data_IF_876755409868
#
_entry.id   IF_876755409868
#
_cell.length_a   1.000
_cell.length_b   1.000
_cell.length_c   1.000
_cell.angle_alpha   90.00
_cell.angle_beta   90.00
_cell.angle_gamma   90.00
#
_symmetry.space_group_name_H-M   'P 1'
#
loop_
_entity.id
_entity.type
_entity.pdbx_description
1 polymer ?
#
# COMPACT_ATOMS: atom_id res chain seq x y z
N UNK A 1 27.41 13.77 -70.80
CA UNK A 1 26.62 14.34 -70.08
C UNK A 1 25.66 13.19 -70.17
N UNK A 2 25.28 11.89 -69.39
CA UNK A 2 24.66 10.98 -69.42
C UNK A 2 24.95 9.49 -68.39
N UNK A 3 25.83 10.40 -66.98
CA UNK A 3 26.14 9.10 -65.45
C UNK A 3 25.91 9.46 -64.29
N UNK A 4 24.90 10.78 -64.32
CA UNK A 4 24.91 10.98 -62.52
C UNK A 4 22.82 10.97 -62.84
N UNK A 5 22.26 10.37 -63.65
CA UNK A 5 20.72 9.97 -63.78
C UNK A 5 20.68 8.42 -62.77
N UNK A 6 21.69 7.54 -63.51
CA UNK A 6 21.26 6.35 -62.59
C UNK A 6 21.85 6.00 -60.99
N UNK A 7 22.29 7.25 -60.12
CA UNK A 7 22.51 6.81 -58.88
C UNK A 7 21.64 7.62 -58.02
N UNK A 8 20.33 8.85 -58.81
CA UNK A 8 19.51 9.09 -58.28
C UNK A 8 18.35 8.05 -57.98
N UNK A 9 18.34 7.29 -59.37
CA UNK A 9 17.03 5.99 -59.53
C UNK A 9 16.98 5.32 -58.28
N UNK A 10 18.18 4.94 -57.88
CA UNK A 10 18.59 3.73 -56.84
C UNK A 10 18.20 4.24 -55.55
N UNK A 11 18.67 5.26 -55.34
CA UNK A 11 18.12 6.10 -54.05
C UNK A 11 16.55 6.84 -54.06
N UNK A 12 15.99 6.61 -54.81
CA UNK A 12 14.37 7.01 -54.82
C UNK A 12 13.61 5.65 -54.49
N UNK A 13 14.26 4.37 -54.73
CA UNK A 13 13.63 2.88 -54.68
C UNK A 13 13.75 2.39 -53.40
N UNK A 14 14.28 3.05 -52.60
CA UNK A 14 14.80 2.63 -50.89
C UNK A 14 13.59 3.11 -49.75
N UNK A 15 13.00 4.58 -49.98
CA UNK A 15 11.94 4.76 -49.87
C UNK A 15 10.25 4.06 -49.42
N UNK A 16 10.41 3.20 -50.31
CA UNK A 16 8.81 2.57 -50.36
C UNK A 16 8.51 1.27 -48.76
N UNK A 17 9.99 0.75 -48.32
CA UNK A 17 9.66 -0.30 -47.06
C UNK A 17 8.88 0.41 -46.00
N UNK A 18 8.72 2.01 -45.77
CA UNK A 18 8.44 2.52 -44.40
C UNK A 18 6.81 2.44 -44.69
N UNK A 19 6.25 1.54 -43.44
CA UNK A 19 4.88 1.12 -43.29
C UNK A 19 4.06 -0.18 -43.83
N UNK A 20 4.33 -1.42 -43.21
CA UNK A 20 3.11 -2.11 -43.53
C UNK A 20 2.68 -1.84 -42.37
N UNK A 21 1.74 -1.56 -42.65
CA UNK A 21 0.14 -1.60 -41.63
C UNK A 21 0.23 -2.37 -41.36
N UNK A 22 0.61 -2.81 -39.98
CA UNK A 22 0.44 -4.03 -39.77
C UNK A 22 -0.95 -3.87 -39.42
N UNK A 23 -2.13 -4.53 -39.86
CA UNK A 23 -3.16 -4.72 -39.31
C UNK A 23 -3.17 -5.25 -38.02
N UNK A 24 -2.97 -4.28 -37.03
CA UNK A 24 -3.62 -4.87 -35.41
C UNK A 24 -5.50 -5.24 -35.73
N UNK A 25 -5.65 -6.44 -35.43
CA UNK A 25 -6.38 -6.78 -35.44
C UNK A 25 -7.23 -6.53 -33.63
N UNK A 26 -7.68 -5.53 -33.79
CA UNK A 26 -8.71 -4.72 -32.77
C UNK A 26 -9.64 -5.82 -32.48
N UNK A 27 -9.52 -6.80 -32.75
CA UNK A 27 -10.81 -7.95 -32.15
C UNK A 27 -11.19 -7.85 -30.48
N UNK A 28 -10.33 -7.43 -29.79
CA UNK A 28 -10.80 -7.03 -28.21
C UNK A 28 -10.67 -5.46 -28.29
N UNK A 29 -11.70 -5.39 -28.51
CA UNK A 29 -11.81 -3.38 -27.40
C UNK A 29 -10.77 -3.53 -26.78
N UNK A 30 -10.28 -1.93 -26.44
CA UNK A 30 -9.77 -1.17 -25.60
C UNK A 30 -10.65 -1.49 -24.42
N UNK A 31 -9.91 -1.92 -23.14
CA UNK A 31 -10.49 -2.18 -22.23
C UNK A 31 -11.67 -1.26 -21.46
N UNK A 32 -12.74 -1.04 -21.37
CA UNK A 32 -13.69 0.30 -21.21
C UNK A 32 -14.33 1.36 -22.39
N UNK A 33 -13.93 0.43 -23.94
CA UNK A 33 -14.55 1.18 -24.92
C UNK A 33 -15.48 0.37 -25.78
N UNK A 34 -15.65 -0.84 -25.52
CA UNK A 34 -16.11 -1.78 -25.95
C UNK A 34 -17.68 -2.00 -25.56
N UNK A 35 -18.03 -0.51 -25.31
CA UNK A 35 -19.78 -1.10 -24.20
C UNK A 35 -19.68 -1.69 -22.78
N UNK A 36 -19.04 -1.65 -21.46
CA UNK A 36 -19.04 -2.04 -20.64
C UNK A 36 -20.50 -2.89 -20.40
N UNK A 37 -20.68 -3.98 -20.26
CA UNK A 37 -22.02 -4.75 -19.42
C UNK A 37 -22.57 -3.73 -18.28
N UNK A 38 -23.55 -3.51 -18.27
CA UNK A 38 -24.55 -2.98 -16.89
C UNK A 38 -24.64 -4.24 -16.04
N UNK A 39 -24.46 -5.48 -16.32
CA UNK A 39 -24.77 -6.60 -15.58
C UNK A 39 -23.78 -6.55 -13.92
N UNK A 40 -24.25 -6.88 -13.21
CA UNK A 40 -23.20 -6.75 -11.97
C UNK A 40 -22.19 -7.98 -11.99
N UNK A 41 -21.12 -7.88 -12.43
CA UNK A 41 -20.23 -9.11 -12.19
C UNK A 41 -20.02 -9.58 -10.85
N UNK A 42 -19.36 -10.56 -10.24
CA UNK A 42 -19.32 -11.56 -9.11
C UNK A 42 -18.65 -10.33 -7.96
N UNK A 43 -17.47 -9.42 -8.82
CA UNK A 43 -16.40 -8.85 -8.18
C UNK A 43 -17.20 -8.00 -7.87
N UNK A 44 -18.40 -7.15 -8.63
CA UNK A 44 -19.00 -6.26 -8.08
C UNK A 44 -20.28 -6.01 -7.02
N UNK A 45 -20.93 -7.56 -6.94
CA UNK A 45 -21.87 -8.13 -5.81
C UNK A 45 -20.74 -8.10 -4.73
N UNK A 46 -19.68 -8.82 -4.90
CA UNK A 46 -18.87 -9.24 -3.26
C UNK A 46 -18.23 -7.83 -2.63
N UNK A 47 -17.95 -7.02 -3.66
CA UNK A 47 -17.38 -5.18 -3.09
C UNK A 47 -18.99 -4.75 -2.18
N UNK A 48 -19.83 -4.98 -2.96
CA UNK A 48 -21.00 -4.39 -2.30
C UNK A 48 -21.78 -5.21 -0.95
N UNK A 49 -21.42 -6.68 -1.11
CA UNK A 49 -21.93 -6.81 0.07
C UNK A 49 -20.67 -7.25 1.58
N UNK A 50 -19.72 -6.75 1.18
CA UNK A 50 -18.29 -7.02 2.19
C UNK A 50 -17.59 -5.66 2.36
N UNK A 51 -17.95 -4.46 1.24
CA UNK A 51 -17.66 -3.50 1.45
C UNK A 51 -18.55 -2.30 2.12
N UNK A 52 -19.28 -1.87 0.63
CA UNK A 52 -20.59 -1.18 0.52
C UNK A 52 -21.23 -1.06 1.95
N UNK A 53 -21.99 -2.22 1.94
CA UNK A 53 -23.02 -2.70 3.24
C UNK A 53 -22.12 -2.28 4.48
N UNK A 54 -21.11 -2.77 4.53
CA UNK A 54 -20.96 -2.85 6.37
C UNK A 54 -20.16 -1.68 6.36
N UNK A 55 -19.22 -1.01 5.46
CA UNK A 55 -18.33 0.48 6.08
C UNK A 55 -18.59 1.43 4.98
N UNK A 56 -19.82 1.79 3.89
CA UNK A 56 -19.93 2.94 3.08
C UNK A 56 -18.50 3.31 2.47
N UNK A 57 -18.13 1.80 1.94
CA UNK A 57 -17.21 2.14 0.68
C UNK A 57 -17.00 1.51 -0.31
N UNK A 58 -17.03 2.36 -1.45
CA UNK A 58 -16.95 2.13 -2.83
C UNK A 58 -15.82 1.41 -3.41
N UNK A 59 -15.64 0.42 -4.20
CA UNK A 59 -14.16 0.40 -4.95
C UNK A 59 -14.37 0.29 -6.40
N UNK A 60 -13.41 1.24 -6.49
CA UNK A 60 -13.02 1.51 -8.66
C UNK A 60 -12.16 0.61 -8.46
N UNK A 61 -12.54 -0.13 -9.13
CA UNK A 61 -11.31 -1.30 -10.43
C UNK A 61 -11.26 -1.45 -11.37
N UNK A 62 -12.46 -1.20 -12.21
CA UNK A 62 -13.12 -0.59 -13.45
C UNK A 62 -12.56 0.73 -13.54
N UNK A 63 -11.09 0.36 -14.29
CA UNK A 63 -10.54 2.18 -14.68
C UNK A 63 -11.45 2.71 -15.65
N UNK A 64 -12.35 3.70 -15.04
CA UNK A 64 -12.91 4.55 -16.45
C UNK A 64 -11.93 5.86 -16.74
N UNK A 65 -11.48 6.36 -17.84
CA UNK A 65 -11.12 7.43 -18.37
C UNK A 65 -11.26 8.45 -16.80
N UNK A 66 -10.53 9.23 -16.81
CA UNK A 66 -10.60 10.14 -15.73
C UNK A 66 -10.91 10.40 -14.44
N UNK A 67 -11.23 8.88 -13.69
CA UNK A 67 -11.51 8.38 -12.42
C UNK A 67 -10.15 8.42 -11.76
N UNK A 68 -9.11 8.19 -12.15
CA UNK A 68 -8.03 8.03 -11.91
C UNK A 68 -7.09 9.29 -12.97
N UNK A 69 -6.42 10.12 -12.00
CA UNK A 69 -5.18 10.70 -12.95
C UNK A 69 -3.79 10.24 -12.24
N UNK A 70 -3.60 9.16 -13.38
CA UNK A 70 -2.19 8.60 -13.08
C UNK A 70 -1.09 9.49 -13.91
N UNK A 71 -0.40 10.16 -13.43
CA UNK A 71 0.93 10.90 -14.10
C UNK A 71 1.77 9.45 -14.48
N UNK A 72 1.48 8.44 -14.12
CA UNK A 72 2.56 7.49 -13.90
C UNK A 72 2.07 5.43 -14.55
N UNK A 73 3.26 4.68 -14.93
CA UNK A 73 3.18 3.50 -15.50
C UNK A 73 2.40 2.47 -14.40
N UNK A 74 0.97 2.64 -14.27
CA UNK A 74 0.30 1.51 -13.68
C UNK A 74 -0.79 1.12 -14.71
N UNK A 75 -1.11 -0.55 -14.06
CA UNK A 75 -1.74 -1.25 -15.01
C UNK A 75 -3.20 -1.41 -13.76
N UNK A 76 -4.36 -1.90 -14.58
CA UNK A 76 -5.57 -2.01 -14.06
C UNK A 76 -5.08 -3.05 -13.37
N UNK A 77 -6.63 -3.21 -12.55
CA UNK A 77 -6.21 -4.97 -11.63
C UNK A 77 -6.90 -6.07 -12.46
N UNK A 78 -6.71 -7.47 -12.31
CA UNK A 78 -7.05 -8.02 -12.90
C UNK A 78 -8.03 -8.97 -12.17
N UNK A 79 -9.68 -8.80 -12.88
CA UNK A 79 -10.46 -8.82 -11.99
C UNK A 79 -10.56 -10.15 -11.44
N UNK A 80 -9.98 -11.52 -11.78
CA UNK A 80 -9.15 -12.79 -11.05
C UNK A 80 -8.67 -12.61 -9.84
N UNK A 81 -8.09 -11.74 -10.02
CA UNK A 81 -7.80 -11.25 -8.41
C UNK A 81 -8.15 -9.75 -7.15
N UNK A 82 -9.17 -9.42 -7.98
CA UNK A 82 -10.11 -8.72 -6.72
C UNK A 82 -10.57 -9.39 -5.57
N UNK A 83 -11.63 -10.42 -5.92
CA UNK A 83 -12.09 -10.92 -4.48
C UNK A 83 -11.12 -11.60 -3.43
N UNK A 84 -10.06 -12.54 -4.49
CA UNK A 84 -8.81 -12.96 -3.47
C UNK A 84 -7.76 -12.24 -2.54
N UNK A 85 -7.71 -10.82 -3.09
CA UNK A 85 -7.21 -9.80 -2.30
C UNK A 85 -7.87 -8.96 -1.29
N UNK A 86 -9.12 -8.64 -2.16
CA UNK A 86 -10.12 -8.09 -1.44
C UNK A 86 -10.33 -9.45 0.62
N UNK A 87 -10.60 -10.14 0.27
CA UNK A 87 -10.90 -11.52 1.01
C UNK A 87 -9.79 -10.89 2.22
N UNK A 88 -8.30 -11.24 1.46
CA UNK A 88 -7.55 -11.00 2.49
C UNK A 88 -7.43 -10.10 3.02
N UNK A 89 -7.37 -8.60 2.80
CA UNK A 89 -7.49 -7.33 3.37
C UNK A 89 -8.40 -7.43 4.13
N UNK A 90 -9.69 -7.36 4.50
CA UNK A 90 -10.50 -8.04 5.16
C UNK A 90 -10.48 -8.26 6.34
N UNK A 91 -10.22 -9.63 6.08
CA UNK A 91 -9.68 -10.78 6.90
C UNK A 91 -8.55 -10.25 8.03
N UNK A 92 -7.34 -9.59 7.60
CA UNK A 92 -6.15 -9.53 7.94
C UNK A 92 -6.15 -8.12 8.77
N UNK A 93 -7.07 -6.62 8.09
CA UNK A 93 -6.80 -5.26 8.64
C UNK A 93 -8.51 -5.29 8.81
N UNK A 94 -9.44 -5.35 8.09
CA UNK A 94 -10.85 -4.87 8.74
C UNK A 94 -11.27 -6.00 10.01
N UNK A 95 -11.47 -7.37 9.64
CA UNK A 95 -12.15 -7.92 10.94
C UNK A 95 -11.10 -7.59 12.35
N UNK A 96 -9.93 -7.31 12.71
CA UNK A 96 -8.95 -7.97 13.45
C UNK A 96 -9.55 -6.04 14.55
N UNK A 97 -10.04 -5.08 13.63
CA UNK A 97 -10.66 -4.27 14.18
C UNK A 97 -12.11 -3.83 14.79
N UNK A 98 -13.12 -4.58 13.88
CA UNK A 98 -14.37 -4.73 13.93
C UNK A 98 -14.02 -6.03 15.98
N UNK A 99 -13.09 -6.90 15.23
CA UNK A 99 -13.21 -7.32 16.92
C UNK A 99 -13.01 -6.88 18.25
N UNK A 100 -12.17 -6.03 17.66
CA UNK A 100 -11.39 -5.29 18.71
C UNK A 100 -12.47 -4.04 19.29
N UNK A 101 -13.15 -3.56 18.49
CA UNK A 101 -13.96 -2.55 18.78
C UNK A 101 -15.54 -2.87 19.02
N UNK A 102 -15.91 -4.10 18.52
CA UNK A 102 -16.84 -4.77 18.62
C UNK A 102 -18.04 -4.96 18.06
N UNK A 103 -18.04 -3.63 16.93
CA UNK A 103 -18.62 -3.55 15.63
C UNK A 103 -17.68 -2.99 14.65
N UNK A 104 -18.19 -3.18 13.50
CA UNK A 104 -18.08 -2.28 11.91
C UNK A 104 -17.97 -0.63 12.66
N UNK A 105 -18.44 -0.16 13.39
CA UNK A 105 -19.29 1.10 13.25
C UNK A 105 -18.11 2.37 13.19
N UNK A 106 -16.54 1.16 13.92
CA UNK A 106 -15.59 2.14 14.04
C UNK A 106 -15.00 2.29 12.64
N UNK A 107 -14.43 1.55 11.73
CA UNK A 107 -14.00 1.35 10.35
C UNK A 107 -15.33 2.29 9.36
N UNK A 108 -16.64 1.89 9.29
CA UNK A 108 -17.08 2.69 9.15
C UNK A 108 -17.50 4.51 9.15
N UNK A 109 -17.29 4.62 10.29
CA UNK A 109 -16.40 5.96 10.75
C UNK A 109 -15.72 6.55 9.98
N UNK A 110 -14.73 6.07 10.03
CA UNK A 110 -13.39 6.73 10.04
C UNK A 110 -12.09 6.48 8.63
N UNK A 111 -12.64 4.80 7.85
CA UNK A 111 -12.14 4.86 6.87
C UNK A 111 -12.82 5.50 5.41
N UNK A 112 -11.63 5.83 4.83
CA UNK A 112 -12.29 6.60 3.24
C UNK A 112 -13.74 5.81 2.87
N UNK A 113 -14.31 6.54 2.24
CA UNK A 113 -15.45 6.48 1.30
C UNK A 113 -14.78 5.17 0.11
N UNK A 114 -13.75 5.38 -0.16
CA UNK A 114 -13.67 5.30 -1.84
C UNK A 114 -12.00 4.48 -1.84
N UNK A 115 -11.86 3.65 -2.17
CA UNK A 115 -10.82 2.93 -2.58
C UNK A 115 -10.57 2.75 -4.54
N UNK A 116 -9.79 3.15 -4.52
CA UNK A 116 -8.63 3.10 -5.97
C UNK A 116 -8.04 2.04 -6.11
N UNK A 117 -8.10 0.85 -7.01
CA UNK A 117 -7.23 -0.11 -6.72
C UNK A 117 -6.58 -0.50 -8.16
N UNK A 118 -5.27 -0.97 -8.54
CA UNK A 118 -4.18 -0.47 -8.73
C UNK A 118 -3.89 -2.02 -9.10
N UNK A 119 -3.27 -2.75 -10.18
CA UNK A 119 -2.82 -3.95 -10.35
C UNK A 119 -1.35 -3.99 -10.09
N UNK A 120 -0.75 -2.92 -10.28
CA UNK A 120 1.14 -2.86 -9.95
C UNK A 120 1.35 -1.85 -8.88
N UNK A 121 2.49 -1.87 -8.76
CA UNK A 121 2.79 -0.67 -7.87
C UNK A 121 3.17 0.38 -8.17
N UNK A 122 3.15 1.98 -8.17
CA UNK A 122 3.36 2.93 -8.56
C UNK A 122 4.86 2.87 -8.03
N UNK A 123 6.02 3.73 -8.58
CA UNK A 123 6.99 4.18 -8.29
C UNK A 123 7.17 5.40 -8.28
N UNK A 124 8.44 5.75 -7.78
CA UNK A 124 8.74 7.75 -7.66
C UNK A 124 9.97 7.39 -8.86
N UNK A 125 10.29 9.11 -9.43
CA UNK A 125 11.50 9.30 -9.90
C UNK A 125 12.71 8.72 -9.24
N UNK A 126 12.45 8.64 -7.69
CA UNK A 126 13.77 7.84 -6.96
C UNK A 126 13.82 6.43 -6.69
N UNK A 127 12.50 5.96 -7.40
CA UNK A 127 12.71 4.35 -7.54
C UNK A 127 12.01 3.87 -6.28
N UNK A 128 11.95 4.99 -5.33
CA UNK A 128 10.47 4.48 -4.13
C UNK A 128 9.12 4.25 -4.59
N UNK A 129 8.21 2.98 -4.09
CA UNK A 129 7.52 2.74 -3.90
C UNK A 129 6.54 3.14 -3.50
N UNK A 130 5.62 3.57 -4.43
CA UNK A 130 4.23 3.92 -3.26
C UNK A 130 3.31 3.00 -3.54
N UNK A 131 3.04 2.68 -2.47
CA UNK A 131 2.20 1.12 -1.91
C UNK A 131 0.31 1.86 -1.77
N UNK A 132 0.44 3.00 -1.43
CA UNK A 132 -0.90 3.26 -1.05
C UNK A 132 -0.76 4.70 -0.90
N UNK A 133 -1.88 5.90 -0.83
CA UNK A 133 -2.07 7.29 -0.98
C UNK A 133 -3.28 7.73 -0.28
N UNK A 134 -3.78 7.97 0.69
CA UNK A 134 -4.88 8.73 1.17
C UNK A 134 -4.86 10.19 0.57
N UNK A 135 -5.69 10.85 -0.33
CA UNK A 135 -6.44 11.87 -0.65
C UNK A 135 -6.97 12.70 -0.11
N UNK A 136 -6.82 13.32 1.08
CA UNK A 136 -7.40 13.85 2.07
C UNK A 136 -8.32 13.18 3.01
N UNK A 137 -8.53 12.08 3.32
CA UNK A 137 -9.18 11.47 3.72
C UNK A 137 -10.45 10.42 2.93
N UNK A 138 -10.66 10.97 2.31
CA UNK A 138 -11.37 10.76 1.31
C UNK A 138 -11.54 9.79 0.32
N UNK A 139 -10.10 9.57 -0.21
CA UNK A 139 -9.86 8.22 -1.15
C UNK A 139 -8.48 7.93 -0.12
N UNK A 140 -8.43 5.94 -0.95
CA UNK A 140 -7.55 5.81 -0.39
C UNK A 140 -7.16 4.80 -1.95
N UNK A 141 -5.67 5.47 -2.81
CA UNK A 141 -5.42 4.04 -3.29
C UNK A 141 -4.67 2.99 -3.14
N UNK A 142 -5.00 1.84 -3.74
CA UNK A 142 -4.35 -0.10 -2.88
C UNK A 142 -3.97 -0.43 -4.24
N UNK A 143 -2.38 -0.68 -3.99
CA UNK A 143 -1.76 -1.35 -5.39
C UNK A 143 -1.46 -2.66 -5.36
N UNK A 144 -0.71 -3.36 -6.33
CA UNK A 144 -0.03 -5.00 -6.15
C UNK A 144 -1.35 -5.69 -6.45
N UNK A 145 -2.15 -5.51 -6.72
CA UNK A 145 -3.63 -6.29 -6.80
C UNK A 145 -2.87 -7.89 -7.61
N UNK A 146 -2.40 -7.72 -9.13
CA UNK A 146 -2.11 -8.63 -9.97
C UNK A 146 -0.72 -9.10 -8.88
N UNK A 147 -0.15 -8.94 -8.40
CA UNK A 147 0.97 -9.87 -7.34
C UNK A 147 0.18 -10.65 -6.10
N UNK A 148 -0.88 -10.54 -6.03
CA UNK A 148 -1.85 -10.90 -4.70
C UNK A 148 -1.63 -12.66 -4.82
N UNK A 149 -1.05 -12.99 -4.31
CA UNK A 149 -1.20 -14.38 -3.48
C UNK A 149 -0.80 -14.82 -2.58
N UNK A 150 -1.63 -16.41 -2.47
CA UNK A 150 -1.67 -16.57 -0.52
C UNK A 150 -1.05 -18.16 -0.09
N UNK A 151 0.19 -17.88 -1.79
CA UNK A 151 0.83 -18.91 -0.88
C UNK A 151 2.24 -18.23 0.38
N UNK A 152 2.01 -19.09 0.99
CA UNK A 152 3.58 -18.62 2.03
C UNK A 152 4.15 -18.22 1.80
N UNK A 153 5.08 -18.64 1.03
CA UNK A 153 6.70 -18.27 0.07
C UNK A 153 6.77 -16.65 -0.41
N UNK A 154 5.45 -16.29 -0.53
CA UNK A 154 4.75 -14.79 -1.21
C UNK A 154 4.24 -13.95 -0.45
N UNK A 155 4.42 -14.34 1.22
CA UNK A 155 2.97 -13.69 1.76
C UNK A 155 3.90 -12.00 2.13
N UNK A 156 5.04 -11.73 1.18
CA UNK A 156 5.16 -10.40 1.58
C UNK A 156 4.43 -9.07 1.16
N UNK A 157 3.35 -9.65 -0.38
CA UNK A 157 2.53 -8.98 -0.95
C UNK A 157 1.56 -8.77 -0.05
N UNK A 158 1.26 -9.73 0.48
CA UNK A 158 -0.22 -9.58 1.39
C UNK A 158 0.35 -8.57 3.00
N UNK A 159 1.32 -8.66 3.70
CA UNK A 159 2.42 -8.22 4.14
C UNK A 159 2.32 -6.61 3.99
N UNK A 160 2.75 -6.60 2.98
CA UNK A 160 2.83 -4.77 2.23
C UNK A 160 1.69 -4.09 2.13
N UNK A 161 0.73 -4.75 1.57
CA UNK A 161 -0.99 -4.49 1.23
C UNK A 161 -1.52 -4.19 2.91
N UNK A 162 -1.20 -4.98 3.82
CA UNK A 162 -1.81 -4.63 5.02
C UNK A 162 -1.07 -3.75 6.01
N UNK A 163 0.71 -3.40 5.70
CA UNK A 163 0.88 -2.41 6.48
C UNK A 163 0.45 -0.98 5.63
N UNK A 164 0.54 -1.01 4.52
CA UNK A 164 -0.29 0.47 3.50
C UNK A 164 -1.39 0.83 4.28
N UNK A 165 -2.70 -0.44 4.48
CA UNK A 165 -3.42 -0.37 4.38
C UNK A 165 -3.61 0.34 6.33
N UNK A 166 -2.76 -0.07 6.84
CA UNK A 166 -2.42 0.43 8.70
C UNK A 166 -1.74 2.00 8.54
N UNK A 167 -1.05 2.18 8.19
CA UNK A 167 -0.62 3.29 7.76
C UNK A 167 -0.95 4.23 7.58
N UNK A 168 -1.97 4.03 6.13
CA UNK A 168 -2.80 5.12 5.92
C UNK A 168 -4.09 5.65 6.63
N UNK A 169 -4.50 4.69 7.83
CA UNK A 169 -5.64 4.38 8.25
C UNK A 169 -4.74 5.19 9.62
N UNK A 170 -4.16 4.94 10.04
CA UNK A 170 -3.48 5.79 10.81
C UNK A 170 -2.82 7.01 11.01
N UNK A 171 -2.63 7.64 9.36
CA UNK A 171 -3.45 9.15 9.14
C UNK A 171 -4.39 9.54 9.53
N UNK A 172 -5.21 9.01 8.92
CA UNK A 172 -6.85 9.62 8.92
C UNK A 172 -7.39 9.71 10.64
N UNK A 173 -6.96 8.71 11.47
CA UNK A 173 -6.90 8.61 12.64
C UNK A 173 -6.21 10.03 13.02
N UNK A 174 -5.60 9.56 12.87
CA UNK A 174 -4.17 11.19 13.57
C UNK A 174 -4.71 12.59 13.26
N UNK A 175 -5.77 12.48 11.99
CA UNK A 175 -6.37 13.85 11.29
C UNK A 175 -7.74 14.19 12.15
N UNK A 176 -8.24 13.03 12.83
CA UNK A 176 -9.61 13.34 13.72
C UNK A 176 -9.02 13.58 15.41
N UNK A 177 -8.09 13.34 15.85
CA UNK A 177 -7.45 12.74 16.79
C UNK A 177 -5.81 13.60 16.77
N UNK A 178 -5.44 14.63 17.33
CA UNK A 178 -4.11 14.67 17.24
C UNK A 178 -3.23 13.61 17.78
N UNK A 179 -2.30 13.76 17.41
CA UNK A 179 -0.99 12.60 18.49
C UNK A 179 -0.19 13.62 19.07
N UNK A 180 -0.21 13.29 20.48
CA UNK A 180 0.96 14.46 21.06
C UNK A 180 2.22 14.91 20.61
N UNK A 181 2.09 16.35 20.80
CA UNK A 181 3.50 16.83 20.44
C UNK A 181 5.04 16.42 20.78
N UNK A 182 4.98 15.27 21.83
CA UNK A 182 5.78 14.97 22.78
C UNK A 182 6.29 13.70 21.41
N UNK A 183 5.44 12.75 20.94
CA UNK A 183 6.03 12.25 20.35
C UNK A 183 7.39 12.25 19.10
N UNK A 184 7.20 13.37 18.70
CA UNK A 184 7.98 13.83 17.83
C UNK A 184 9.45 14.40 18.49
N UNK A 185 9.83 13.96 20.06
CA UNK A 185 10.73 15.05 20.53
C UNK A 185 11.36 13.39 21.09
N UNK A 186 11.19 12.12 21.06
CA UNK A 186 11.58 10.92 20.97
C UNK A 186 12.65 10.59 20.18
N UNK A 187 12.94 11.35 18.88
CA UNK A 187 13.70 11.21 17.58
C UNK A 187 12.94 12.23 16.60
N UNK A 188 14.26 13.02 17.43
CA UNK A 188 14.24 14.90 16.81
C UNK A 188 14.81 15.05 15.13
N UNK A 189 15.70 13.74 14.74
CA UNK A 189 16.31 13.82 13.42
C UNK A 189 15.65 13.30 12.24
N UNK A 190 14.68 14.25 11.69
CA UNK A 190 14.27 13.91 10.91
C UNK A 190 14.99 14.32 8.87
N UNK A 191 14.40 14.10 8.02
CA UNK A 191 15.41 14.26 6.64
C UNK A 191 14.36 13.69 5.87
N UNK A 192 14.00 14.69 4.84
CA UNK A 192 13.91 14.33 3.29
C UNK A 192 14.71 13.43 2.66
N UNK A 193 15.82 13.12 2.88
CA UNK A 193 16.61 12.23 1.88
C UNK A 193 16.68 10.89 3.04
N UNK A 194 15.66 10.42 3.52
CA UNK A 194 15.15 9.01 3.87
C UNK A 194 15.31 7.81 2.37
N UNK A 195 15.03 8.11 1.69
CA UNK A 195 15.01 7.21 0.50
C UNK A 195 16.69 7.00 0.07
N UNK A 196 17.71 7.63 0.93
CA UNK A 196 19.00 6.88 0.78
C UNK A 196 19.84 6.44 1.66
N UNK A 197 18.98 6.37 3.47
CA UNK A 197 18.98 5.17 4.20
C UNK A 197 18.54 3.68 4.37
N UNK A 198 19.34 2.70 4.75
CA UNK A 198 19.01 1.65 5.06
C UNK A 198 18.05 1.94 6.22
N UNK A 199 17.11 0.96 6.03
CA UNK A 199 16.47 0.89 7.46
C UNK A 199 16.77 0.19 8.36
N UNK A 200 18.33 -0.21 8.47
CA UNK A 200 19.05 -1.19 9.65
C UNK A 200 19.61 0.26 10.47
N UNK A 201 20.02 1.39 9.39
CA UNK A 201 20.45 2.66 10.00
C UNK A 201 19.47 3.61 10.49
N UNK A 202 18.32 3.23 9.82
CA UNK A 202 17.03 4.61 10.28
C UNK A 202 17.05 3.57 11.96
N UNK A 203 17.00 2.58 11.80
CA UNK A 203 16.76 2.16 13.50
C UNK A 203 17.38 2.14 14.45
N UNK A 204 18.95 1.94 13.73
CA UNK A 204 19.93 2.64 14.81
C UNK A 204 19.41 3.89 15.64
N UNK A 205 19.29 4.84 14.39
CA UNK A 205 18.62 6.05 14.90
C UNK A 205 17.47 6.32 16.09
N UNK A 206 16.81 5.06 15.88
CA UNK A 206 15.40 5.15 16.69
C UNK A 206 14.35 5.53 16.13
N UNK A 207 14.23 5.17 13.88
CA UNK A 207 13.32 5.09 13.63
C UNK A 207 13.12 3.35 13.02
N UNK A 208 11.29 2.99 12.87
CA UNK A 208 11.00 1.77 12.69
C UNK A 208 11.34 0.85 10.75
N UNK A 209 11.29 2.22 10.19
CA UNK A 209 12.20 2.17 9.03
C UNK A 209 12.55 3.74 8.40
N UNK A 210 13.08 3.65 7.59
CA UNK A 210 14.07 5.02 6.95
C UNK A 210 12.71 5.98 6.37
N UNK A 211 11.53 5.09 5.60
CA UNK A 211 10.71 6.51 5.92
C UNK A 211 10.16 7.18 6.62
N UNK A 212 10.18 6.65 8.15
CA UNK A 212 9.97 7.14 9.31
C UNK A 212 10.52 8.03 9.39
N UNK A 213 11.59 8.65 8.68
CA UNK A 213 12.58 9.77 9.05
C UNK A 213 11.82 11.01 8.21
N UNK A 214 11.09 10.74 7.19
CA UNK A 214 10.55 11.29 6.26
C UNK A 214 10.29 13.07 7.48
N UNK A 215 9.42 12.53 8.21
CA UNK A 215 8.51 13.64 9.42
C UNK A 215 8.04 13.24 10.06
N UNK A 216 7.56 13.74 11.35
CA UNK A 216 7.10 13.22 12.58
C UNK A 216 5.61 12.05 12.36
N UNK A 217 4.57 12.37 11.20
CA UNK A 217 3.29 11.95 11.30
C UNK A 217 3.77 10.19 10.81
N UNK A 218 4.54 10.68 9.73
CA UNK A 218 5.02 9.16 8.65
C UNK A 218 5.74 8.31 10.33
N UNK A 219 6.40 8.77 10.87
CA UNK A 219 7.03 8.55 11.85
C UNK A 219 6.23 7.31 13.09
N UNK A 220 5.26 7.98 13.24
CA UNK A 220 4.10 7.60 14.00
C UNK A 220 3.12 6.52 13.38
N UNK A 221 2.72 7.14 11.99
CA UNK A 221 1.94 5.85 11.61
C UNK A 221 2.91 4.41 10.50
N UNK A 222 4.28 4.27 10.39
CA UNK A 222 4.98 3.64 10.39
C UNK A 222 5.50 2.75 11.99
N UNK A 223 5.06 3.31 12.86
CA UNK A 223 5.12 2.79 14.19
C UNK A 223 3.67 1.79 14.52
N UNK A 224 2.56 2.51 13.97
CA UNK A 224 1.56 1.92 14.00
C UNK A 224 1.19 0.44 12.94
N UNK A 225 1.99 0.66 11.99
CA UNK A 225 1.37 -0.04 10.71
C UNK A 225 2.56 -1.31 11.29
N UNK A 226 3.83 -1.21 11.33
CA UNK A 226 4.73 -1.45 11.82
C UNK A 226 4.50 -2.68 13.17
N UNK A 227 4.09 -2.11 14.22
CA UNK A 227 3.33 -3.01 15.49
C UNK A 227 1.99 -3.89 15.09
N UNK A 228 1.65 -3.25 14.11
CA UNK A 228 0.08 -4.42 13.78
C UNK A 228 0.76 -5.61 12.80
N UNK A 229 1.29 -5.50 12.02
CA UNK A 229 1.97 -6.38 11.04
C UNK A 229 3.30 -6.85 10.55
N UNK A 230 3.95 -6.39 11.33
CA UNK A 230 5.51 -6.96 11.11
C UNK A 230 6.19 -5.52 10.39
N UNK A 231 7.24 -5.63 10.33
CA UNK A 231 8.28 -4.68 9.43
C UNK A 231 8.80 -4.87 8.17
N UNK A 232 8.80 -4.70 7.51
CA UNK A 232 9.71 -4.93 6.01
C UNK A 232 11.10 -4.87 6.33
N UNK A 233 11.70 -6.04 5.62
CA UNK A 233 13.36 -6.51 5.36
C UNK A 233 14.36 -7.07 7.23
N UNK A 234 12.96 -7.72 7.53
CA UNK A 234 13.97 -8.60 8.48
C UNK A 234 14.84 -9.40 7.45
N UNK A 235 15.19 -10.55 8.79
CA UNK A 235 16.50 -11.26 8.18
C UNK A 235 15.65 -12.85 7.02
N UNK A 236 14.06 -12.73 7.44
CA UNK A 236 13.42 -13.36 6.61
C UNK A 236 12.32 -13.45 5.57
N UNK A 237 12.40 -11.66 5.52
CA UNK A 237 10.93 -10.94 5.18
C UNK A 237 10.98 -9.85 5.95
N UNK A 238 9.05 -9.92 6.02
CA UNK A 238 8.26 -9.36 6.77
C UNK A 238 8.14 -10.08 8.28
N UNK A 239 9.19 -9.27 9.46
CA UNK A 239 9.54 -9.88 10.21
C UNK A 239 9.13 -9.58 11.79
N UNK A 240 9.02 -10.18 12.70
CA UNK A 240 8.15 -10.02 14.08
C UNK A 240 9.32 -8.89 14.57
N UNK A 241 8.78 -8.07 15.18
CA UNK A 241 9.00 -6.29 15.33
C UNK A 241 10.33 -7.01 16.08
N UNK A 242 9.65 -7.40 17.44
CA UNK A 242 10.72 -7.78 18.19
C UNK A 242 12.03 -8.23 17.84
N UNK A 243 12.06 -9.31 16.73
CA UNK A 243 13.68 -10.18 15.97
C UNK A 243 13.99 -9.01 15.46
N UNK A 244 13.74 -8.07 15.15
CA UNK A 244 13.75 -6.19 14.13
C UNK A 244 14.62 -5.96 15.24
N UNK A 245 13.99 -5.51 17.02
CA UNK A 245 14.60 -4.67 17.45
C UNK A 245 15.89 -4.81 18.23
N UNK A 246 16.03 -6.70 18.33
CA UNK A 246 17.01 -7.33 18.83
C UNK A 246 18.10 -7.51 18.05
N UNK A 247 17.73 -8.13 16.70
CA UNK A 247 19.28 -8.09 15.81
C UNK A 247 19.03 -6.70 14.82
N UNK A 248 18.76 -5.46 14.88
CA UNK A 248 19.05 -4.29 14.10
C UNK A 248 19.03 -2.97 15.35
N UNK A 249 18.78 -3.10 16.31
CA UNK A 249 19.28 -1.90 17.10
C UNK A 249 20.07 -2.44 18.31
N UNK A 250 21.15 -3.45 18.28
CA UNK A 250 21.89 -4.06 18.42
C UNK A 250 21.53 -4.10 20.12
N UNK A 251 20.26 -4.64 20.13
CA UNK A 251 19.48 -4.97 21.59
C UNK A 251 19.30 -3.95 22.49
N UNK A 252 18.24 -4.51 24.22
CA UNK A 252 18.41 -3.57 25.16
C UNK A 252 19.38 -2.63 25.40
N UNK A 253 18.83 -1.53 26.20
CA UNK A 253 20.06 -0.35 26.73
C UNK A 253 20.99 0.48 25.56
N UNK A 254 20.77 0.43 24.38
CA UNK A 254 20.87 1.18 23.30
C UNK A 254 19.94 2.42 22.96
N UNK A 255 20.85 3.28 22.00
CA UNK A 255 19.69 4.47 21.30
C UNK A 255 18.42 3.83 21.16
N UNK A 256 19.21 3.28 19.66
CA UNK A 256 17.44 3.10 18.77
C UNK A 256 16.87 1.93 19.30
N UNK A 257 17.12 0.98 20.24
CA UNK A 257 16.49 0.11 20.70
C UNK A 257 15.02 0.90 21.36
N UNK A 258 16.01 1.80 22.55
CA UNK A 258 15.42 2.45 23.96
C UNK A 258 14.40 3.32 23.13
N UNK A 259 14.67 4.16 21.93
CA UNK A 259 13.66 5.20 21.37
C UNK A 259 12.11 5.02 20.58
N UNK A 260 12.60 3.52 20.12
CA UNK A 260 11.72 2.71 19.60
C UNK A 260 10.74 1.89 20.42
N UNK A 261 11.30 1.24 21.73
CA UNK A 261 10.27 1.29 22.71
C UNK A 261 9.39 2.52 23.26
N UNK A 262 10.35 3.28 22.74
CA UNK A 262 9.40 4.58 23.67
C UNK A 262 8.45 4.83 22.65
N UNK A 263 8.86 4.97 21.60
CA UNK A 263 7.62 5.22 20.18
C UNK A 263 6.73 4.18 20.37
N UNK A 264 6.79 3.02 20.92
CA UNK A 264 5.66 1.68 20.50
C UNK A 264 5.14 2.40 21.85
N UNK A 265 5.49 2.62 23.31
CA UNK A 265 4.64 2.85 24.71
C UNK A 265 3.74 4.06 24.08
N UNK A 266 4.04 5.36 23.82
CA UNK A 266 3.49 6.45 22.88
C UNK A 266 2.18 5.68 21.72
N UNK A 267 2.37 4.83 21.17
CA UNK A 267 0.95 4.31 20.41
C UNK A 267 0.34 3.85 21.08
N UNK A 268 0.32 2.89 21.73
CA UNK A 268 -0.35 2.36 22.96
C UNK A 268 -0.78 2.90 23.62
N UNK A 269 -0.13 4.40 24.28
CA UNK A 269 -1.36 5.01 25.12
C UNK A 269 -1.87 5.89 24.32
N UNK A 270 -2.17 6.38 23.42
CA UNK A 270 -2.66 7.04 22.14
C UNK A 270 -3.73 6.09 21.35
N UNK A 271 -3.77 5.41 21.66
CA UNK A 271 -4.82 4.18 21.10
C UNK A 271 -5.68 3.81 22.21
N UNK A 272 -5.22 3.92 23.61
CA UNK A 272 -5.88 3.72 24.29
C UNK A 272 -6.77 4.86 25.32
N UNK A 273 -6.16 6.00 25.03
CA UNK A 273 -6.61 7.05 25.61
C UNK A 273 -7.18 7.84 24.15
N UNK A 274 -6.74 7.96 23.19
CA UNK A 274 -8.01 8.81 22.17
C UNK A 274 -8.84 8.02 21.77
N UNK A 275 -8.55 6.52 21.37
CA UNK A 275 -9.50 5.43 20.78
C UNK A 275 -10.41 4.74 21.78
N UNK A 276 -10.00 4.46 22.78
CA UNK A 276 -10.36 3.09 24.11
C UNK A 276 -9.98 1.81 23.02
N UNK A 277 -9.03 1.79 22.49
CA UNK A 277 -8.21 0.49 21.94
C UNK A 277 -7.26 -0.17 22.53
N UNK A 278 -7.37 -1.26 23.22
CA UNK A 278 -6.28 -2.05 23.73
C UNK A 278 -5.17 -2.32 22.26
N UNK A 279 -4.36 -1.47 22.22
CA UNK A 279 -3.57 -2.32 21.16
C UNK A 279 -3.20 -2.84 21.08
N UNK A 280 -2.26 -3.77 22.25
CA UNK A 280 -2.43 -4.98 21.81
C UNK A 280 -2.86 -6.08 21.33
N UNK A 281 -4.02 -6.37 22.26
CA UNK A 281 -5.21 -7.01 21.53
C UNK A 281 -5.49 -7.15 20.55
N UNK A 282 -5.19 -5.90 19.62
CA UNK A 282 -5.61 -5.36 18.22
C UNK A 282 -4.69 -6.17 17.81
N UNK A 283 -3.39 -5.42 17.76
CA UNK A 283 -2.03 -6.25 17.23
C UNK A 283 -1.98 -7.83 17.16
N UNK A 284 -2.29 -8.36 18.74
CA UNK A 284 -2.81 -10.14 18.44
C UNK A 284 -3.96 -10.17 17.28
N UNK A 285 -4.62 -9.83 17.04
CA UNK A 285 -5.69 -10.17 15.97
C UNK A 285 -5.03 -9.62 14.90
N UNK A 286 -4.48 -8.75 14.37
CA UNK A 286 -3.97 -8.92 13.08
C UNK A 286 -2.91 -9.81 12.69
N UNK A 287 -1.69 -9.59 13.87
CA UNK A 287 -0.97 -10.91 13.67
C UNK A 287 -1.23 -12.41 13.41
N UNK A 288 -2.13 -12.98 14.29
CA UNK A 288 -3.13 -14.01 13.87
C UNK A 288 -3.91 -14.29 12.88
N UNK A 289 -4.92 -12.99 12.52
CA UNK A 289 -5.45 -12.89 11.34
C UNK A 289 -4.68 -13.10 10.04
N UNK A 290 -3.48 -12.45 10.18
CA UNK A 290 -2.34 -12.42 8.98
C UNK A 290 -1.84 -13.89 8.44
N UNK A 291 -1.24 -14.77 10.04
CA UNK A 291 -0.67 -16.28 10.02
C UNK A 291 -1.93 -17.41 9.95
N UNK A 292 -2.99 -17.05 9.74
CA UNK A 292 -4.40 -18.10 9.65
C UNK A 292 -4.38 -17.76 7.78
N UNK A 293 -4.09 -16.64 7.07
CA UNK A 293 -4.32 -16.62 6.15
C UNK A 293 -3.11 -17.12 4.69
N UNK A 294 -2.09 -17.51 5.48
CA UNK A 294 -1.06 -18.31 4.93
C UNK A 294 -1.34 -19.55 4.92
N UNK A 295 -1.45 -20.18 3.85
CA UNK A 295 -1.51 -22.07 3.50
C UNK A 295 -0.50 -22.24 3.82
#
# INVERSE_FOLDING_TARGET
MKLHIITGIFFLLLMGSACKKEKVNLTTPPVGLGGDSTANTLEDIFIHDSLTVPYNIAVYYKWLPGQLDFPYEIVPPKAEKMIPALKALLAVTFRPYNDQTGSTVFLRKYLPKTFKVAGSAQYLSNGSIILGQAEGGTSMVLFEFNNFTTQAKDSNTLKRMGHTMHHEFGHILNQNIVVPPSFKQITPRYTGNWYNIADQEARMDGFITAYAESDPNEDFVEMVASLLIGADNGNDGYDNYEKILADQTDGPGTYGYEAIKAKEAAVVDYFARSWSIDFYALQRKCRRALAAYYQ
#
